data_IF_454939848049
#
_entry.id   IF_454939848049
#
_cell.length_a   1.000
_cell.length_b   1.000
_cell.length_c   1.000
_cell.angle_alpha   90.00
_cell.angle_beta   90.00
_cell.angle_gamma   90.00
#
_symmetry.space_group_name_H-M   'P 1'
#
loop_
_entity.id
_entity.type
_entity.pdbx_description
1 polymer ?
#
# COMPACT_ATOMS: atom_id res chain seq x y z
N UNK A 1 16.77 -9.49 28.67
CA UNK A 1 16.64 -8.39 27.23
C UNK A 1 16.70 -7.36 27.37
N UNK A 2 18.00 -6.80 27.21
CA UNK A 2 18.73 -5.47 27.04
C UNK A 2 17.08 -4.64 26.34
N UNK A 3 16.84 -3.54 27.27
CA UNK A 3 15.68 -2.57 26.65
C UNK A 3 16.40 -2.25 25.37
N UNK A 4 15.55 -1.59 24.27
CA UNK A 4 15.95 -0.90 23.01
C UNK A 4 16.00 0.50 23.85
N UNK A 5 16.96 1.59 23.54
CA UNK A 5 17.09 2.83 24.39
C UNK A 5 16.04 3.28 22.93
N UNK A 6 15.79 2.76 21.80
CA UNK A 6 14.51 3.57 20.32
C UNK A 6 13.30 2.90 20.76
N UNK A 7 12.44 4.23 20.72
CA UNK A 7 11.32 3.85 20.88
C UNK A 7 10.63 3.11 19.21
N UNK A 8 11.35 3.87 18.08
CA UNK A 8 11.15 3.69 16.41
C UNK A 8 12.67 3.65 16.14
N UNK A 9 12.30 3.05 14.70
CA UNK A 9 13.27 2.39 14.01
C UNK A 9 13.01 3.07 12.87
N UNK A 10 13.60 3.88 11.91
CA UNK A 10 13.37 4.44 10.50
C UNK A 10 14.03 3.53 9.76
N UNK A 11 13.87 2.93 9.13
CA UNK A 11 14.45 1.79 8.00
C UNK A 11 14.40 2.20 6.78
N UNK A 12 15.59 3.02 6.19
CA UNK A 12 15.41 3.65 4.53
C UNK A 12 15.84 2.66 4.00
N UNK A 13 15.35 1.91 2.57
CA UNK A 13 15.50 1.47 1.73
C UNK A 13 15.88 1.40 0.70
N UNK A 14 16.80 1.58 -0.18
CA UNK A 14 17.27 2.47 -1.50
C UNK A 14 17.89 1.13 -2.55
N UNK A 15 17.80 1.45 -3.64
CA UNK A 15 17.75 0.22 -5.20
C UNK A 15 18.15 1.80 -6.12
N UNK A 16 19.28 2.10 -6.60
CA UNK A 16 19.15 3.32 -7.76
C UNK A 16 18.20 4.80 -7.44
N UNK A 17 18.78 4.90 -6.35
CA UNK A 17 17.70 6.37 -5.81
C UNK A 17 19.24 7.54 -5.65
N UNK A 18 19.94 7.42 -6.44
CA UNK A 18 20.80 8.46 -5.94
C UNK A 18 20.52 9.63 -5.77
N UNK A 19 19.69 10.52 -6.50
CA UNK A 19 19.01 11.41 -6.82
C UNK A 19 17.96 12.18 -5.51
N UNK A 20 17.33 10.97 -4.69
CA UNK A 20 16.18 11.07 -3.45
C UNK A 20 17.09 10.70 -2.62
N UNK A 21 17.67 9.89 -2.26
CA UNK A 21 17.95 8.99 -0.90
C UNK A 21 18.57 9.89 0.30
N UNK A 22 19.33 10.81 -0.02
CA UNK A 22 19.75 12.19 0.93
C UNK A 22 18.57 13.02 1.50
N UNK A 23 17.92 13.05 0.53
CA UNK A 23 16.55 13.92 1.29
C UNK A 23 15.90 13.07 2.05
N UNK A 24 15.90 11.75 1.73
CA UNK A 24 15.13 10.88 2.40
C UNK A 24 15.56 10.75 4.18
N UNK A 25 17.10 10.69 4.15
CA UNK A 25 17.91 10.13 5.04
C UNK A 25 17.44 11.67 6.24
N UNK A 26 18.10 13.06 5.33
CA UNK A 26 18.29 14.16 5.90
C UNK A 26 16.88 14.14 6.82
N UNK A 27 15.65 14.13 5.97
CA UNK A 27 14.31 14.44 6.56
C UNK A 27 13.87 13.60 8.11
N UNK A 28 14.58 12.50 8.41
CA UNK A 28 14.47 11.97 9.43
C UNK A 28 15.30 12.89 10.46
N UNK A 29 16.71 12.88 10.23
CA UNK A 29 18.13 13.40 11.05
C UNK A 29 17.89 14.57 10.98
N UNK A 30 16.84 15.56 10.59
CA UNK A 30 16.64 17.00 11.10
C UNK A 30 15.89 16.82 12.31
N UNK A 31 14.77 15.66 12.36
CA UNK A 31 13.74 16.33 13.54
C UNK A 31 14.65 15.71 15.22
N UNK A 32 16.04 15.43 15.20
CA UNK A 32 17.35 15.75 16.37
C UNK A 32 16.19 14.30 17.12
N UNK A 33 15.96 13.53 17.01
CA UNK A 33 14.96 12.57 18.58
C UNK A 33 16.15 11.81 18.49
N UNK A 34 16.11 11.68 19.80
CA UNK A 34 17.22 10.49 20.87
C UNK A 34 16.54 9.39 20.83
N UNK A 35 15.15 9.30 20.67
CA UNK A 35 14.24 7.77 20.92
C UNK A 35 13.70 7.30 19.32
N UNK A 36 14.34 7.89 18.56
CA UNK A 36 14.68 7.07 17.27
C UNK A 36 15.89 6.66 16.51
N UNK A 37 15.58 5.71 16.07
CA UNK A 37 17.35 5.25 15.06
C UNK A 37 17.02 5.54 13.81
N UNK A 38 17.31 5.67 13.01
CA UNK A 38 17.90 5.44 11.47
C UNK A 38 18.96 4.88 11.11
N UNK A 39 18.48 3.61 10.30
CA UNK A 39 19.09 2.44 9.85
C UNK A 39 18.83 2.78 7.87
N UNK A 40 20.20 2.53 7.18
CA UNK A 40 19.49 2.66 5.80
C UNK A 40 20.29 1.02 5.28
N UNK A 41 19.80 0.58 4.06
CA UNK A 41 19.89 -0.18 3.40
C UNK A 41 19.96 -0.10 2.10
N UNK A 42 21.00 -0.06 1.75
CA UNK A 42 21.37 -0.28 -0.04
C UNK A 42 21.13 -1.33 -0.89
N UNK A 43 20.09 -2.11 -1.02
CA UNK A 43 20.28 -2.99 -2.07
C UNK A 43 20.94 -3.22 -3.38
N UNK A 44 22.06 -2.99 -3.19
CA UNK A 44 22.96 -3.41 -3.95
C UNK A 44 23.16 -2.49 -5.31
N UNK A 45 22.77 -1.46 -5.08
CA UNK A 45 22.85 0.01 -6.37
C UNK A 45 23.82 -0.22 -7.03
N UNK A 46 23.57 0.21 -8.32
CA UNK A 46 24.29 0.21 -9.48
C UNK A 46 24.62 1.69 -9.95
N UNK A 47 23.81 2.69 -9.22
CA UNK A 47 24.39 4.12 -9.22
C UNK A 47 24.91 4.59 -8.33
N UNK A 48 25.22 5.99 -8.12
CA UNK A 48 25.94 6.09 -7.17
C UNK A 48 25.09 6.93 -5.71
N UNK A 49 24.28 5.86 -5.37
CA UNK A 49 22.97 6.14 -4.29
C UNK A 49 24.05 5.08 -2.97
N UNK A 50 25.38 4.44 -3.13
CA UNK A 50 25.88 4.03 -1.81
C UNK A 50 26.61 4.81 -1.58
N UNK A 51 27.39 5.85 -2.84
CA UNK A 51 28.76 6.92 -2.45
C UNK A 51 27.84 8.24 -1.65
N UNK A 52 26.31 8.44 -1.87
CA UNK A 52 25.49 9.35 -1.57
C UNK A 52 25.30 9.02 0.16
N UNK A 53 24.88 7.65 0.03
CA UNK A 53 24.06 7.18 1.98
C UNK A 53 25.72 7.65 2.51
N UNK A 54 26.60 6.96 2.43
CA UNK A 54 27.83 6.89 2.77
C UNK A 54 28.61 8.13 3.50
N UNK A 55 28.35 9.54 2.96
CA UNK A 55 28.55 10.72 3.09
C UNK A 55 27.63 11.44 4.18
N UNK A 56 26.41 10.86 4.02
CA UNK A 56 25.59 11.18 5.46
C UNK A 56 25.77 10.93 6.90
N UNK A 57 26.90 10.01 6.92
CA UNK A 57 27.13 9.27 8.43
C UNK A 57 26.32 8.22 8.98
N UNK A 58 25.18 8.74 8.37
CA UNK A 58 24.36 7.79 9.18
C UNK A 58 24.74 5.66 9.13
N UNK A 59 24.07 5.18 10.16
CA UNK A 59 24.42 4.07 10.32
C UNK A 59 23.71 3.23 8.92
N UNK A 60 24.73 2.76 7.58
CA UNK A 60 24.34 2.01 7.04
C UNK A 60 24.68 0.80 6.41
N UNK A 61 24.15 -0.39 5.26
CA UNK A 61 24.53 -1.24 5.34
C UNK A 61 24.76 -1.62 3.60
N UNK A 62 25.36 -2.23 2.89
CA UNK A 62 25.21 -2.67 1.58
C UNK A 62 24.80 -4.22 1.27
N UNK A 63 23.76 -4.10 0.50
CA UNK A 63 23.90 -5.86 0.30
C UNK A 63 23.96 -6.24 -1.22
N UNK A 64 23.67 -7.91 -1.10
CA UNK A 64 23.51 -8.22 -2.90
C UNK A 64 22.04 -7.77 -2.82
N UNK A 65 21.74 -7.14 -4.04
CA UNK A 65 20.42 -7.32 -4.57
C UNK A 65 19.51 -8.70 -4.69
N UNK A 66 18.28 -7.80 -3.84
CA UNK A 66 17.63 -9.14 -3.58
C UNK A 66 15.81 -8.75 -3.31
N UNK A 67 16.07 -7.18 -3.61
CA UNK A 67 14.71 -6.55 -3.40
C UNK A 67 14.05 -6.27 -2.07
N UNK A 68 13.02 -5.46 -2.29
CA UNK A 68 12.93 -4.02 -1.14
C UNK A 68 12.59 -4.87 0.49
N UNK A 69 11.84 -6.24 0.15
CA UNK A 69 11.35 -7.08 1.64
C UNK A 69 12.31 -7.61 1.71
N UNK A 70 14.13 -8.17 1.09
CA UNK A 70 14.85 -8.44 1.79
C UNK A 70 16.07 -7.15 2.26
N UNK A 71 16.05 -6.16 2.03
CA UNK A 71 16.35 -4.99 2.13
C UNK A 71 15.69 -4.82 3.90
N UNK A 72 14.62 -4.33 3.51
CA UNK A 72 13.55 -4.25 4.83
C UNK A 72 13.80 -5.10 6.06
N UNK A 73 13.71 -6.53 5.50
CA UNK A 73 14.73 -7.56 6.72
C UNK A 73 15.61 -7.63 7.21
N UNK A 74 16.54 -7.50 6.46
CA UNK A 74 17.89 -6.75 6.85
C UNK A 74 18.38 -5.74 7.64
N UNK A 75 17.45 -4.72 7.12
CA UNK A 75 17.89 -3.46 8.15
C UNK A 75 16.56 -3.72 9.47
N UNK A 76 15.59 -4.89 9.65
CA UNK A 76 14.96 -5.17 10.65
C UNK A 76 15.78 -5.72 11.73
N UNK A 77 16.44 -6.16 11.06
CA UNK A 77 18.25 -7.59 11.80
C UNK A 77 18.60 -6.48 12.70
N UNK A 78 18.96 -5.09 12.15
CA UNK A 78 19.66 -4.09 12.55
C UNK A 78 19.68 -3.28 13.67
N UNK A 79 18.00 -3.61 14.05
CA UNK A 79 17.49 -3.15 15.49
C UNK A 79 16.71 -3.78 16.53
N UNK A 80 16.45 -3.29 17.88
CA UNK A 80 15.85 -4.00 18.34
C UNK A 80 14.41 -3.33 18.80
N UNK A 81 14.02 -1.75 18.26
CA UNK A 81 13.55 -0.82 18.50
C UNK A 81 11.81 -1.75 18.33
N UNK A 82 10.94 -1.38 19.27
CA UNK A 82 9.27 -2.25 18.96
C UNK A 82 9.04 -1.61 18.65
N UNK A 83 8.72 -0.48 17.56
CA UNK A 83 8.11 0.09 16.43
C UNK A 83 9.22 0.25 15.22
N UNK A 84 8.30 -0.21 13.97
CA UNK A 84 9.61 0.13 12.59
C UNK A 84 8.24 0.97 11.49
N UNK A 85 9.39 2.00 10.49
CA UNK A 85 8.78 2.50 9.76
C UNK A 85 9.77 2.21 8.41
N UNK A 86 9.34 1.95 7.53
CA UNK A 86 9.69 1.51 6.76
C UNK A 86 9.63 2.68 5.41
N UNK A 87 11.08 3.45 5.25
CA UNK A 87 10.78 4.53 4.59
C UNK A 87 11.53 4.33 2.80
N UNK A 88 10.90 4.42 1.98
CA UNK A 88 10.97 4.11 0.71
C UNK A 88 12.30 5.77 0.34
N UNK A 89 13.36 5.05 -0.30
CA UNK A 89 14.33 6.32 -0.48
C UNK A 89 13.80 7.73 -1.48
N UNK A 90 12.60 7.84 -2.29
CA UNK A 90 12.17 8.82 -2.55
C UNK A 90 11.57 9.67 -1.96
N UNK A 91 11.41 8.98 -0.81
CA UNK A 91 9.76 9.70 0.45
C UNK A 91 10.57 10.38 0.74
N UNK A 92 9.64 11.77 1.99
CA UNK A 92 10.79 12.34 2.83
C UNK A 92 9.63 12.84 3.73
N UNK A 93 9.82 12.67 5.26
CA UNK A 93 9.11 13.10 6.34
C UNK A 93 9.27 14.82 6.90
N UNK A 94 8.02 14.86 6.93
CA UNK A 94 7.55 16.23 7.27
C UNK A 94 8.41 16.90 8.51
N UNK A 95 8.78 18.04 9.04
CA UNK A 95 9.31 18.28 10.22
C UNK A 95 8.09 18.39 11.19
N UNK A 96 8.77 17.56 12.69
CA UNK A 96 7.25 17.46 13.06
C UNK A 96 6.68 16.05 13.03
N UNK A 97 7.24 15.66 12.12
CA UNK A 97 6.28 13.71 11.69
C UNK A 97 6.93 12.87 13.12
N UNK A 98 7.87 12.95 13.17
CA UNK A 98 8.32 11.83 14.95
C UNK A 98 7.38 12.73 15.69
N UNK A 99 7.63 13.91 15.90
CA UNK A 99 6.94 14.49 17.20
C UNK A 99 5.19 13.35 17.34
N UNK A 100 4.83 13.93 15.97
CA UNK A 100 3.17 13.44 15.94
C UNK A 100 2.82 12.48 15.92
N UNK A 101 4.01 11.32 15.98
CA UNK A 101 3.79 9.57 16.01
C UNK A 101 4.34 9.04 16.94
N UNK A 102 5.71 9.55 17.27
CA UNK A 102 6.20 8.77 18.92
C UNK A 102 4.82 8.77 19.38
N UNK A 103 4.21 9.52 20.41
CA UNK A 103 3.34 9.62 21.22
C UNK A 103 2.22 8.19 21.16
N UNK A 104 1.81 8.19 20.38
CA UNK A 104 1.04 6.92 19.67
C UNK A 104 1.53 5.16 19.94
N UNK A 105 2.68 4.91 19.73
CA UNK A 105 3.77 3.53 19.84
C UNK A 105 3.76 3.64 21.23
N UNK A 106 1.92 2.69 21.29
CA UNK A 106 1.97 1.95 23.17
C UNK A 106 1.64 0.19 22.54
N UNK A 107 2.16 -0.19 23.47
CA UNK A 107 1.93 -1.39 23.34
C UNK A 107 1.03 -2.40 22.39
N UNK A 108 -0.35 -1.86 22.68
CA UNK A 108 -1.38 -2.41 22.22
C UNK A 108 -1.62 -1.83 20.35
N UNK A 109 -1.07 -0.65 20.31
CA UNK A 109 -1.49 -0.32 18.52
C UNK A 109 -0.55 -1.38 17.79
N UNK A 110 -1.23 -1.90 16.74
CA UNK A 110 -0.16 -2.82 16.27
C UNK A 110 0.05 -2.04 14.87
N UNK A 111 -0.41 -0.54 14.37
CA UNK A 111 0.01 0.02 13.50
C UNK A 111 -0.12 1.60 13.82
N UNK A 112 0.44 2.47 13.02
CA UNK A 112 0.35 3.67 13.16
C UNK A 112 0.17 4.19 11.42
N UNK A 113 -0.79 5.38 10.99
CA UNK A 113 -0.96 5.30 9.72
C UNK A 113 -1.26 6.71 9.51
N UNK A 114 -0.50 7.56 8.67
CA UNK A 114 -0.86 9.10 8.58
C UNK A 114 -0.51 9.26 6.96
N UNK A 115 -1.23 10.66 6.58
CA UNK A 115 -1.55 11.44 5.32
C UNK A 115 0.14 11.10 4.73
N UNK A 116 0.40 10.82 3.46
CA UNK A 116 1.69 11.91 2.84
C UNK A 116 0.78 12.64 1.89
N UNK A 117 1.22 13.65 1.59
CA UNK A 117 1.30 14.90 0.33
C UNK A 117 1.96 14.19 -0.92
N UNK A 118 1.21 14.16 -2.01
CA UNK A 118 1.94 13.76 -3.20
C UNK A 118 2.65 15.06 -4.16
N UNK A 119 3.87 14.78 -4.30
CA UNK A 119 4.84 15.49 -4.83
C UNK A 119 5.43 15.10 -6.16
N UNK A 120 6.11 15.52 -7.15
CA UNK A 120 6.63 15.27 -8.53
C UNK A 120 7.75 14.92 -8.58
N UNK A 121 8.48 14.29 -9.53
CA UNK A 121 10.15 13.84 -9.31
C UNK A 121 10.93 14.98 -8.42
N UNK A 122 10.39 16.61 -9.03
CA UNK A 122 11.26 17.90 -8.37
C UNK A 122 10.73 18.40 -7.06
N UNK A 123 10.06 17.63 -6.33
CA UNK A 123 9.49 17.89 -5.42
C UNK A 123 7.98 18.76 -4.89
N UNK A 124 7.54 19.26 -6.29
CA UNK A 124 6.68 20.61 -6.43
C UNK A 124 5.30 20.15 -5.88
N UNK A 125 4.54 19.78 -4.83
CA UNK A 125 3.25 19.27 -4.31
C UNK A 125 2.43 19.22 -5.78
N UNK A 126 1.43 18.17 -5.82
CA UNK A 126 0.53 18.15 -6.55
C UNK A 126 -1.07 18.45 -5.86
N UNK A 127 -0.92 19.00 -4.56
CA UNK A 127 -2.36 19.53 -4.33
C UNK A 127 -3.13 18.71 -3.96
N UNK A 128 -2.96 17.42 -3.50
CA UNK A 128 -3.24 16.16 -2.91
C UNK A 128 -2.67 15.23 -2.25
N UNK A 129 -3.14 14.61 -1.28
CA UNK A 129 -2.77 13.82 0.13
C UNK A 129 -3.29 12.27 -0.48
N UNK A 130 -2.38 11.59 -0.16
CA UNK A 130 -2.93 10.13 -0.01
C UNK A 130 -2.40 9.18 1.33
N UNK A 131 -3.78 8.38 1.72
CA UNK A 131 -4.85 8.89 1.27
C UNK A 131 -5.39 10.21 2.00
N UNK A 132 -7.04 10.26 1.49
CA UNK A 132 -7.46 11.40 1.58
C UNK A 132 -7.80 11.42 3.32
N UNK A 133 -7.57 12.63 4.06
CA UNK A 133 -7.94 12.45 5.25
C UNK A 133 -9.05 11.62 5.26
N UNK A 134 -9.96 12.57 4.49
CA UNK A 134 -11.64 11.99 5.03
C UNK A 134 -11.60 10.28 4.97
N UNK A 135 -10.85 9.61 4.38
CA UNK A 135 -10.97 8.46 4.47
C UNK A 135 -10.93 7.74 5.43
N UNK A 136 -10.03 7.80 6.29
CA UNK A 136 -9.16 7.90 7.41
C UNK A 136 -10.54 7.68 9.05
N UNK A 137 -11.28 9.27 8.57
CA UNK A 137 -12.20 9.65 9.79
C UNK A 137 -13.03 8.38 9.76
N UNK A 138 -13.19 7.26 8.61
CA UNK A 138 -14.41 6.72 8.42
C UNK A 138 -14.41 5.18 9.60
N UNK A 139 -14.86 5.18 10.48
CA UNK A 139 -14.81 4.03 11.48
C UNK A 139 -15.54 3.08 11.45
N UNK A 140 -15.16 1.96 11.74
CA UNK A 140 -15.72 0.45 11.54
C UNK A 140 -14.73 -0.34 12.00
N UNK A 141 -15.36 -2.01 12.61
CA UNK A 141 -13.67 -2.72 12.67
C UNK A 141 -13.46 -3.19 11.15
N UNK A 142 -12.08 -2.69 11.41
CA UNK A 142 -11.41 -2.92 10.20
C UNK A 142 -10.71 -4.71 10.25
N UNK A 143 -10.90 -5.31 11.17
CA UNK A 143 -10.78 -6.91 10.93
C UNK A 143 -12.32 -7.43 9.93
N UNK A 144 -13.36 -6.85 10.63
CA UNK A 144 -14.70 -7.25 9.70
C UNK A 144 -14.31 -6.55 8.58
N UNK A 145 -13.71 -5.26 7.94
CA UNK A 145 -13.87 -4.80 6.89
C UNK A 145 -13.01 -5.62 5.89
N UNK A 146 -11.48 -5.88 5.93
CA UNK A 146 -10.48 -7.08 5.85
C UNK A 146 -11.09 -8.35 5.28
N UNK A 147 -12.35 -8.86 6.29
CA UNK A 147 -13.00 -10.00 5.94
C UNK A 147 -13.39 -10.06 4.40
N UNK A 148 -14.52 -9.00 4.67
CA UNK A 148 -15.45 -8.32 3.38
C UNK A 148 -14.65 -8.26 2.40
N UNK A 149 -13.80 -7.33 2.43
CA UNK A 149 -13.43 -6.24 1.14
C UNK A 149 -11.80 -6.93 0.44
N UNK A 150 -11.09 -7.57 1.62
CA UNK A 150 -10.16 -8.05 1.36
C UNK A 150 -8.83 -6.63 1.48
N UNK A 151 -9.26 -5.59 1.92
CA UNK A 151 -8.56 -4.49 1.82
C UNK A 151 -9.40 -3.23 2.87
N UNK A 152 -8.71 -2.52 3.51
CA UNK A 152 -8.42 -1.24 4.13
C UNK A 152 -7.79 0.01 3.69
N UNK A 153 -8.29 1.09 3.67
CA UNK A 153 -7.69 2.59 3.55
C UNK A 153 -6.24 2.63 4.38
N UNK A 154 -5.21 2.49 3.66
CA UNK A 154 -3.78 2.30 3.97
C UNK A 154 -2.68 3.43 3.33
N UNK A 155 -1.83 4.48 3.47
CA UNK A 155 -0.89 5.09 2.85
C UNK A 155 -0.09 4.08 2.36
N UNK A 156 0.59 4.64 1.17
CA UNK A 156 2.07 3.71 1.03
C UNK A 156 2.93 3.31 1.83
N UNK A 157 3.98 2.53 1.81
CA UNK A 157 4.76 2.29 2.42
C UNK A 157 5.20 3.32 3.97
N UNK A 158 5.81 4.53 3.12
CA UNK A 158 6.56 5.41 3.76
C UNK A 158 5.44 5.96 4.92
N UNK A 159 4.37 5.79 5.10
CA UNK A 159 3.14 6.41 5.96
C UNK A 159 2.42 5.55 6.98
N UNK A 160 3.48 4.30 6.90
CA UNK A 160 3.27 3.29 8.15
C UNK A 160 4.07 2.97 9.10
N UNK A 161 3.87 3.24 10.26
CA UNK A 161 4.39 2.36 11.26
C UNK A 161 3.91 1.03 11.83
N UNK A 162 4.81 0.13 12.10
CA UNK A 162 4.56 -1.24 12.03
C UNK A 162 4.88 -1.47 13.99
N UNK A 163 4.09 -2.08 14.42
CA UNK A 163 5.09 -2.79 15.56
C UNK A 163 5.62 -4.03 15.06
N UNK A 164 6.63 -3.86 15.95
CA UNK A 164 7.95 -4.90 15.57
C UNK A 164 7.31 -6.26 15.34
N UNK A 165 6.29 -6.70 16.03
CA UNK A 165 6.28 -8.21 15.68
C UNK A 165 5.16 -8.56 14.20
N UNK A 166 4.53 -7.56 13.81
CA UNK A 166 4.12 -7.72 12.52
C UNK A 166 5.22 -7.61 11.49
N UNK A 167 6.05 -6.79 11.68
CA UNK A 167 7.13 -6.73 10.29
C UNK A 167 7.86 -8.05 10.69
N UNK A 168 8.10 -9.24 11.61
CA UNK A 168 8.28 -10.37 11.50
C UNK A 168 7.95 -11.28 10.67
N UNK A 169 6.56 -11.13 10.36
CA UNK A 169 5.50 -11.44 9.15
C UNK A 169 6.11 -11.50 7.62
N UNK A 170 7.28 -10.63 7.48
CA UNK A 170 7.57 -10.59 6.05
C UNK A 170 8.93 -11.60 5.67
N UNK A 171 9.12 -12.04 6.63
CA UNK A 171 10.16 -13.33 6.78
C UNK A 171 9.71 -14.19 5.66
N UNK A 172 7.97 -15.03 6.60
CA UNK A 172 7.78 -15.91 5.48
C UNK A 172 6.70 -15.31 4.15
N UNK A 173 6.84 -14.61 3.84
CA UNK A 173 6.36 -13.61 2.85
C UNK A 173 7.31 -13.62 1.73
N UNK A 174 7.75 -15.18 0.80
CA UNK A 174 8.46 -15.08 0.15
C UNK A 174 7.91 -15.05 -1.38
N UNK A 175 6.43 -15.05 -1.43
CA UNK A 175 5.53 -14.67 -2.18
C UNK A 175 5.30 -13.32 -3.11
N UNK A 176 6.43 -12.52 -1.95
CA UNK A 176 6.03 -10.88 -2.69
C UNK A 176 7.36 -10.30 -1.82
N UNK A 177 8.09 -9.44 -3.24
CA UNK A 177 8.91 -8.98 -3.20
C UNK A 177 8.44 -7.70 -2.36
N UNK A 178 7.47 -6.94 -1.76
CA UNK A 178 6.93 -5.37 -1.52
C UNK A 178 6.61 -5.68 0.18
N UNK A 179 6.81 -4.98 0.74
CA UNK A 179 6.78 -4.73 2.41
C UNK A 179 6.07 -4.55 2.48
N UNK A 180 4.61 -4.32 2.04
CA UNK A 180 3.03 -3.51 2.65
C UNK A 180 2.47 -4.41 2.50
N UNK A 181 2.46 -5.49 1.74
CA UNK A 181 0.80 -6.34 1.76
C UNK A 181 0.33 -7.20 2.65
N UNK A 182 1.35 -8.23 3.52
CA UNK A 182 0.75 -8.74 4.70
C UNK A 182 0.89 -8.35 5.87
N UNK A 183 1.64 -7.12 5.83
CA UNK A 183 1.89 -6.74 7.47
C UNK A 183 0.64 -5.37 7.42
N UNK A 184 0.09 -4.81 6.48
CA UNK A 184 -0.95 -4.08 6.57
C UNK A 184 -2.42 -4.33 6.56
N UNK A 185 -2.77 -6.25 5.98
CA UNK A 185 -3.55 -6.87 6.40
C UNK A 185 -3.64 -7.51 7.11
N UNK A 186 -2.89 -7.84 8.29
CA UNK A 186 -2.63 -8.58 9.38
C UNK A 186 -2.53 -7.56 10.87
N UNK A 187 -2.41 -6.27 10.62
CA UNK A 187 -2.50 -5.46 11.42
C UNK A 187 -3.70 -5.24 12.43
N UNK A 188 -5.06 -4.94 11.39
CA UNK A 188 -6.43 -4.98 12.42
C UNK A 188 -6.10 -6.34 13.48
N UNK A 189 -6.05 -7.52 12.77
CA UNK A 189 -6.10 -8.50 13.62
C UNK A 189 -4.90 -8.95 14.80
N UNK A 190 -3.96 -7.99 15.23
CA UNK A 190 -2.79 -8.27 15.73
C UNK A 190 -2.72 -6.51 16.98
N UNK A 191 -3.90 -5.52 16.62
CA UNK A 191 -4.12 -4.56 17.50
C UNK A 191 -5.13 -3.65 17.01
N UNK A 192 -4.24 -2.46 17.78
CA UNK A 192 -5.32 -0.90 17.77
C UNK A 192 -4.62 -0.64 16.22
N UNK A 193 -5.13 0.40 15.53
CA UNK A 193 -4.45 0.98 14.31
C UNK A 193 -4.85 2.71 14.57
N UNK A 194 -3.98 3.21 14.55
CA UNK A 194 -4.08 4.76 14.89
C UNK A 194 -3.93 5.08 13.41
N UNK A 195 -4.92 6.48 12.94
CA UNK A 195 -4.47 7.17 12.16
C UNK A 195 -4.80 8.78 12.05
N UNK A 196 -3.50 9.19 11.57
CA UNK A 196 -3.35 10.92 11.85
C UNK A 196 -3.86 11.24 10.30
N UNK A 197 -5.13 11.79 10.58
CA UNK A 197 -5.08 12.33 9.28
C UNK A 197 -3.96 13.60 8.81
N UNK A 198 -3.34 13.90 9.55
CA UNK A 198 -2.14 15.07 9.09
C UNK A 198 -1.04 14.62 7.83
N UNK A 199 -0.68 15.50 7.22
CA UNK A 199 0.27 15.47 6.48
C UNK A 199 1.73 15.54 7.26
N UNK A 200 2.48 13.97 7.67
CA UNK A 200 3.38 13.54 7.76
C UNK A 200 4.77 13.57 7.86
N UNK A 201 4.57 13.16 5.52
CA UNK A 201 5.39 12.66 4.62
C UNK A 201 4.84 13.20 3.38
N UNK A 202 6.33 12.95 2.14
CA UNK A 202 6.13 13.55 1.29
C UNK A 202 5.82 12.00 0.16
N UNK A 203 5.16 11.83 -0.84
CA UNK A 203 4.95 10.65 -1.56
C UNK A 203 5.67 11.49 -2.46
N UNK A 204 6.55 10.90 -3.17
CA UNK A 204 7.25 11.23 -4.43
C UNK A 204 6.79 10.49 -5.62
N UNK A 205 6.20 11.00 -7.13
CA UNK A 205 5.19 10.58 -7.77
C UNK A 205 6.10 10.37 -9.50
N UNK A 206 6.95 9.98 -9.72
CA UNK A 206 7.76 9.82 -11.08
C UNK A 206 7.86 8.26 -11.78
N UNK A 207 8.52 8.68 -12.60
CA UNK A 207 7.89 6.74 -13.65
C UNK A 207 8.67 5.98 -13.57
N UNK A 208 9.35 5.96 -11.79
CA UNK A 208 9.95 4.33 -11.77
C UNK A 208 8.99 3.78 -10.70
N UNK A 209 8.33 4.43 -10.08
CA UNK A 209 7.32 3.92 -9.10
C UNK A 209 6.88 2.57 -9.33
N UNK A 210 6.97 1.72 -8.24
CA UNK A 210 6.88 -0.11 -8.67
C UNK A 210 4.88 0.22 -8.70
N UNK A 211 4.17 1.50 -8.06
CA UNK A 211 2.18 0.72 -7.53
C UNK A 211 2.24 0.87 -9.08
N UNK A 212 2.76 1.32 -10.15
CA UNK A 212 2.12 0.77 -11.68
C UNK A 212 0.87 1.31 -11.78
N UNK A 213 0.74 2.92 -11.61
CA UNK A 213 -0.15 4.09 -11.45
C UNK A 213 0.53 4.23 -13.05
N UNK A 214 -0.55 3.94 -14.32
CA UNK A 214 -0.73 4.27 -15.71
C UNK A 214 0.20 3.20 -16.25
N UNK A 215 -0.04 1.81 -16.09
CA UNK A 215 0.42 0.60 -16.66
C UNK A 215 -0.92 0.24 -17.29
N UNK A 216 -0.72 -0.14 -18.36
CA UNK A 216 -1.85 -0.44 -19.33
C UNK A 216 -2.61 -1.93 -18.40
N UNK A 217 -3.82 -2.35 -19.36
CA UNK A 217 -4.79 -2.92 -18.37
C UNK A 217 -4.09 -4.40 -19.27
N UNK A 218 -3.25 -5.54 -18.55
CA UNK A 218 -2.82 -6.56 -19.03
C UNK A 218 -3.31 -7.58 -17.93
N UNK A 219 -3.46 -9.18 -18.67
CA UNK A 219 -4.44 -10.04 -18.34
C UNK A 219 -3.68 -10.65 -16.94
N UNK A 220 -2.52 -10.66 -17.45
CA UNK A 220 -1.32 -11.24 -16.96
C UNK A 220 -0.50 -10.37 -15.70
N UNK A 221 -0.97 -9.33 -15.48
CA UNK A 221 -0.71 -8.12 -13.72
C UNK A 221 -1.78 -8.31 -13.37
N UNK A 222 -3.21 -8.70 -14.23
CA UNK A 222 -4.09 -9.12 -13.18
C UNK A 222 -4.10 -10.34 -12.59
N UNK A 223 -3.79 -11.27 -12.79
CA UNK A 223 -3.53 -12.43 -12.55
C UNK A 223 -2.16 -12.37 -11.31
N UNK A 224 -1.28 -11.96 -11.54
CA UNK A 224 -0.18 -12.03 -10.74
C UNK A 224 -0.89 -11.24 -9.34
N UNK A 225 -1.39 -10.28 -9.72
CA UNK A 225 -2.21 -9.35 -8.07
C UNK A 225 -2.92 -10.57 -7.87
N UNK A 226 -3.97 -11.59 -8.44
CA UNK A 226 -4.72 -12.11 -7.71
C UNK A 226 -3.92 -13.19 -6.94
N UNK A 227 -3.15 -13.57 -7.44
CA UNK A 227 -2.31 -14.78 -6.85
C UNK A 227 -1.48 -14.09 -5.78
N UNK A 228 -0.44 -13.39 -5.65
CA UNK A 228 -0.59 -12.53 -5.02
C UNK A 228 -1.32 -12.35 -3.47
N UNK A 229 -2.54 -11.74 -3.49
CA UNK A 229 -3.36 -11.32 -3.07
C UNK A 229 -4.12 -12.76 -2.36
N UNK A 230 -4.40 -13.82 -3.05
CA UNK A 230 -4.37 -15.09 -2.93
C UNK A 230 -3.34 -15.55 -1.29
N UNK A 231 -2.22 -15.17 -1.70
CA UNK A 231 -1.26 -15.35 -1.07
C UNK A 231 -1.07 -15.01 0.33
N UNK A 232 -1.25 -13.65 0.20
CA UNK A 232 -1.63 -13.19 1.52
C UNK A 232 -2.27 -13.36 2.40
N UNK A 233 -3.68 -13.74 1.48
CA UNK A 233 -5.07 -14.04 2.09
C UNK A 233 -4.59 -15.44 3.14
N UNK A 234 -4.19 -16.31 2.26
CA UNK A 234 -3.39 -17.79 3.17
C UNK A 234 -2.34 -17.91 4.06
N UNK A 235 -1.74 -16.68 3.85
CA UNK A 235 -0.47 -16.50 4.57
C UNK A 235 -1.15 -15.82 6.02
N UNK A 236 -2.12 -15.02 5.96
CA UNK A 236 -2.69 -13.88 7.02
C UNK A 236 -3.62 -15.00 7.69
N UNK A 237 -4.43 -15.61 6.75
CA UNK A 237 -5.38 -17.06 7.83
C UNK A 237 -4.58 -18.16 8.43
N UNK A 238 -2.75 -18.40 8.41
CA UNK A 238 -2.19 -19.31 8.83
C UNK A 238 -1.37 -18.29 10.37
N UNK A 239 -1.40 -16.90 10.21
CA UNK A 239 -0.74 -16.21 11.58
C UNK A 239 -1.77 -15.50 12.18
N UNK A 240 -3.09 -15.49 12.09
CA UNK A 240 -4.01 -14.45 12.60
C UNK A 240 -4.11 -15.51 13.97
N UNK A 241 -4.18 -14.16 15.00
CA UNK A 241 -4.50 -14.90 16.29
C UNK A 241 -5.71 -15.89 16.11
N UNK A 242 -5.50 -17.22 17.14
CA UNK A 242 -6.60 -18.30 17.20
C UNK A 242 -7.66 -17.79 18.30
N UNK A 243 -8.22 -16.91 18.27
CA UNK A 243 -9.16 -16.41 19.06
C UNK A 243 -10.55 -17.18 18.35
N UNK A 244 -11.75 -18.19 19.47
CA UNK A 244 -13.17 -18.56 18.93
C UNK A 244 -13.88 -18.00 18.07
N UNK A 245 -13.61 -16.68 18.12
CA UNK A 245 -14.29 -15.66 17.30
C UNK A 245 -14.21 -15.28 16.12
N UNK A 246 -13.02 -15.76 16.19
CA UNK A 246 -12.13 -14.95 14.81
C UNK A 246 -12.31 -16.18 13.02
N UNK A 247 -12.88 -16.09 12.90
CA UNK A 247 -13.40 -16.69 11.79
C UNK A 247 -12.36 -16.51 10.66
N UNK A 248 -11.64 -16.95 9.25
CA UNK A 248 -10.65 -17.35 8.85
C UNK A 248 -11.18 -16.17 7.75
N UNK A 249 -10.69 -15.25 6.85
CA UNK A 249 -10.68 -14.49 5.53
C UNK A 249 -11.12 -15.67 4.49
N UNK A 250 -12.31 -15.70 3.99
CA UNK A 250 -12.72 -16.66 2.53
C UNK A 250 -12.50 -15.37 1.79
N UNK A 251 -11.82 -15.74 0.78
CA UNK A 251 -10.84 -15.24 -0.52
C UNK A 251 -12.09 -14.61 -1.74
N UNK A 252 -13.08 -15.90 -1.38
CA UNK A 252 -13.69 -15.98 -2.61
C UNK A 252 -14.67 -15.21 -1.64
N UNK A 253 -15.32 -14.55 -1.32
CA UNK A 253 -16.18 -13.44 -0.78
C UNK A 253 -15.66 -11.95 -0.60
N UNK A 254 -14.29 -11.88 -0.82
CA UNK A 254 -13.38 -10.55 -0.56
C UNK A 254 -14.00 -9.82 -1.50
N UNK A 255 -14.47 -8.42 -1.56
CA UNK A 255 -14.44 -7.16 -2.56
C UNK A 255 -13.47 -7.61 -3.52
N UNK A 256 -11.81 -7.16 -2.88
CA UNK A 256 -10.92 -7.34 -4.24
C UNK A 256 -11.10 -8.52 -5.04
N UNK A 257 -10.98 -9.53 -4.38
CA UNK A 257 -10.73 -10.74 -5.22
C UNK A 257 -12.17 -10.68 -6.48
N UNK A 258 -13.49 -10.82 -5.83
CA UNK A 258 -14.33 -10.85 -6.95
C UNK A 258 -14.48 -9.84 -7.66
N UNK A 259 -13.84 -8.82 -7.80
CA UNK A 259 -13.70 -7.25 -8.21
C UNK A 259 -12.54 -7.43 -9.49
N UNK A 260 -10.94 -8.09 -9.26
CA UNK A 260 -10.24 -8.45 -10.17
C UNK A 260 -10.67 -9.79 -11.21
N UNK A 261 -11.56 -11.02 -10.42
CA UNK A 261 -12.38 -11.96 -10.84
C UNK A 261 -12.79 -11.16 -12.10
N UNK A 262 -14.18 -10.62 -12.34
CA UNK A 262 -14.82 -9.90 -12.84
C UNK A 262 -14.05 -9.09 -14.20
N UNK A 263 -13.04 -7.92 -13.40
CA UNK A 263 -12.06 -7.44 -14.34
C UNK A 263 -11.53 -8.49 -15.62
N UNK A 264 -10.87 -9.37 -15.20
CA UNK A 264 -10.27 -10.93 -15.88
C UNK A 264 -10.74 -11.17 -16.66
N UNK A 265 -12.16 -11.43 -16.58
CA UNK A 265 -12.99 -12.46 -17.23
C UNK A 265 -13.50 -11.08 -18.12
N UNK A 266 -13.37 -9.99 -18.15
CA UNK A 266 -13.99 -9.02 -19.17
C UNK A 266 -12.62 -8.66 -19.88
N UNK A 267 -11.45 -8.60 -19.39
CA UNK A 267 -10.54 -8.58 -20.59
C UNK A 267 -10.43 -9.46 -21.37
N UNK A 268 -10.18 -10.61 -20.79
CA UNK A 268 -10.00 -12.40 -21.73
C UNK A 268 -11.24 -12.34 -22.36
N UNK A 269 -12.45 -11.81 -22.34
CA UNK A 269 -13.52 -12.00 -23.06
C UNK A 269 -14.46 -13.39 -22.86
N UNK A 270 -14.53 -13.63 -21.74
CA UNK A 270 -15.09 -14.61 -21.01
C UNK A 270 -16.26 -14.55 -20.90
N UNK A 271 -16.94 -15.72 -21.51
CA UNK A 271 -18.35 -16.03 -21.35
C UNK A 271 -18.85 -16.24 -20.16
N UNK A 272 -19.94 -16.26 -19.75
CA UNK A 272 -20.69 -15.74 -18.20
C UNK A 272 -20.07 -15.07 -16.89
N UNK A 273 -19.55 -13.92 -17.57
CA UNK A 273 -18.64 -13.31 -16.83
C UNK A 273 -20.10 -12.55 -15.41
N UNK A 274 -21.14 -12.37 -15.78
CA UNK A 274 -22.24 -11.92 -14.95
C UNK A 274 -22.61 -13.00 -13.55
N UNK A 275 -22.21 -14.05 -14.45
CA UNK A 275 -22.18 -15.16 -12.68
C UNK A 275 -21.65 -14.63 -11.21
N UNK A 276 -20.68 -14.23 -11.60
CA UNK A 276 -19.95 -13.36 -10.27
C UNK A 276 -20.48 -11.69 -9.71
N UNK A 277 -21.69 -11.48 -10.30
CA UNK A 277 -22.31 -10.13 -10.06
C UNK A 277 -22.89 -9.78 -9.11
N UNK A 278 -23.53 -11.03 -8.35
CA UNK A 278 -24.45 -11.05 -7.08
C UNK A 278 -23.58 -10.82 -6.04
N UNK A 279 -22.95 -11.79 -6.34
CA UNK A 279 -22.09 -12.34 -4.82
C UNK A 279 -20.93 -10.73 -5.03
N UNK A 280 -20.55 -10.02 -5.57
CA UNK A 280 -19.70 -8.57 -5.77
C UNK A 280 -20.74 -7.52 -5.70
N UNK A 281 -21.84 -7.12 -5.96
CA UNK A 281 -23.23 -6.70 -5.62
C UNK A 281 -23.23 -6.45 -4.06
N UNK A 282 -23.72 -7.79 -3.58
CA UNK A 282 -23.89 -7.97 -1.70
C UNK A 282 -23.11 -7.46 -1.21
N UNK A 283 -21.51 -7.70 -1.31
CA UNK A 283 -20.43 -7.03 -0.66
C UNK A 283 -20.47 -5.60 -0.97
N UNK A 284 -20.23 -4.97 -1.75
CA UNK A 284 -20.42 -3.55 -2.33
C UNK A 284 -21.73 -2.98 -1.36
N UNK A 285 -23.04 -3.42 -1.09
CA UNK A 285 -24.69 -2.75 -0.75
C UNK A 285 -23.76 -2.82 0.74
N UNK A 286 -23.33 -3.82 1.35
CA UNK A 286 -23.30 -4.15 3.19
C UNK A 286 -21.97 -3.48 3.36
N UNK A 287 -20.76 -3.10 2.66
CA UNK A 287 -19.74 -1.95 2.49
C UNK A 287 -20.07 -0.77 3.39
N UNK A 288 -19.20 0.28 4.20
CA UNK A 288 -19.27 1.43 4.80
C UNK A 288 -18.94 2.69 3.35
N UNK A 289 -18.95 2.08 2.53
CA UNK A 289 -19.16 2.91 1.18
C UNK A 289 -20.44 3.89 1.41
N UNK A 290 -20.06 5.34 1.19
CA UNK A 290 -21.23 6.14 0.98
C UNK A 290 -22.49 5.55 -0.11
N UNK A 291 -23.55 5.70 0.03
CA UNK A 291 -24.84 5.28 -1.25
C UNK A 291 -24.50 6.00 -2.57
N UNK A 292 -23.99 7.49 -2.61
CA UNK A 292 -23.09 7.25 -4.13
C UNK A 292 -22.07 6.54 -4.72
N UNK A 293 -21.46 6.55 -3.68
CA UNK A 293 -20.20 5.34 -4.24
C UNK A 293 -20.72 3.99 -4.43
N UNK A 294 -21.36 3.28 -3.72
CA UNK A 294 -22.06 2.75 -3.75
C UNK A 294 -22.88 2.21 -5.33
N UNK A 295 -23.66 3.47 -5.26
CA UNK A 295 -24.26 3.47 -6.87
C UNK A 295 -23.13 3.56 -8.03
N UNK A 296 -22.09 4.31 -7.73
CA UNK A 296 -21.66 3.97 -8.74
C UNK A 296 -20.53 2.93 -8.73
N UNK A 297 -20.03 2.25 -7.54
CA UNK A 297 -19.35 1.24 -7.85
C UNK A 297 -20.08 -0.10 -8.76
N UNK A 298 -21.33 0.13 -8.20
CA UNK A 298 -22.90 -0.97 -8.38
C UNK A 298 -22.84 -0.57 -10.21
N UNK A 299 -23.30 0.33 -10.32
CA UNK A 299 -23.14 0.64 -11.75
C UNK A 299 -22.12 0.80 -12.54
N UNK A 300 -20.81 0.71 -12.40
CA UNK A 300 -19.71 0.75 -13.06
C UNK A 300 -19.65 -1.37 -13.09
N UNK A 301 -19.53 -1.97 -12.22
CA UNK A 301 -19.71 -3.38 -12.57
C UNK A 301 -20.70 -4.44 -13.08
N UNK A 302 -21.55 -3.72 -12.94
CA UNK A 302 -23.13 -3.92 -13.70
C UNK A 302 -22.90 -4.14 -15.51
N UNK A 303 -22.17 -2.33 -15.82
CA UNK A 303 -21.42 -2.41 -16.87
C UNK A 303 -20.81 -3.33 -17.63
N UNK A 304 -19.74 -3.61 -17.50
CA UNK A 304 -18.49 -4.30 -17.75
C UNK A 304 -19.06 -5.62 -17.41
N UNK A 305 -20.27 -6.01 -16.53
CA UNK A 305 -20.31 -7.60 -17.04
C UNK A 305 -21.01 -8.08 -17.98
N UNK A 306 -22.45 -6.66 -18.22
CA UNK A 306 -23.39 -7.19 -19.19
C UNK A 306 -22.96 -6.65 -21.01
N UNK A 307 -22.19 -5.40 -20.80
CA UNK A 307 -21.80 -4.26 -22.01
C UNK A 307 -20.85 -5.63 -23.03
N UNK A 308 -20.43 -5.64 -24.45
CA UNK A 308 -19.57 -6.20 -25.02
C UNK A 308 -18.26 -6.22 -24.89
N UNK A 309 -17.63 -7.16 -24.94
CA UNK A 309 -15.65 -7.06 -24.47
C UNK A 309 -15.26 -6.04 -24.93
N UNK A 310 -15.61 -5.41 -25.63
CA UNK A 310 -14.60 -4.05 -26.32
C UNK A 310 -14.88 -2.82 -25.21
N UNK A 311 -16.26 -2.43 -25.01
CA UNK A 311 -16.63 -1.52 -24.59
C UNK A 311 -16.33 -2.02 -23.25
N UNK A 312 -16.76 -3.04 -22.48
CA UNK A 312 -16.02 -3.54 -21.05
C UNK A 312 -14.72 -2.76 -20.61
N UNK A 313 -13.92 -3.55 -21.80
CA UNK A 313 -12.58 -3.23 -21.87
C UNK A 313 -11.98 -1.78 -21.41
N UNK A 314 -12.70 -1.03 -22.34
CA UNK A 314 -12.61 0.69 -22.48
C UNK A 314 -13.35 1.23 -21.56
N UNK A 315 -14.39 0.89 -20.78
CA UNK A 315 -14.63 0.83 -19.56
C UNK A 315 -13.32 0.79 -18.25
N UNK A 316 -12.99 0.06 -18.40
CA UNK A 316 -12.18 -0.61 -17.04
C UNK A 316 -10.42 0.21 -17.40
N UNK A 317 -10.31 0.49 -18.76
CA UNK A 317 -9.47 1.47 -19.10
C UNK A 317 -9.27 2.76 -18.84
N UNK A 318 -10.83 3.32 -18.76
CA UNK A 318 -11.00 4.65 -18.00
C UNK A 318 -10.75 5.12 -16.85
N UNK A 319 -11.20 3.55 -16.50
CA UNK A 319 -11.32 3.77 -14.55
C UNK A 319 -9.92 3.79 -14.04
N UNK A 320 -8.61 3.03 -14.53
CA UNK A 320 -7.47 2.74 -14.08
C UNK A 320 -6.30 3.70 -14.87
N UNK A 321 -6.75 4.50 -15.56
CA UNK A 321 -5.63 5.65 -16.52
C UNK A 321 -6.92 7.22 -15.90
N UNK A 322 -5.98 7.66 -15.05
CA UNK A 322 -6.70 9.17 -14.64
C UNK A 322 -7.02 10.08 -15.72
N UNK A 323 -5.68 9.95 -16.75
CA UNK A 323 -5.59 11.00 -17.51
C UNK A 323 -6.59 10.58 -18.71
N UNK A 324 -7.26 9.62 -19.00
CA UNK A 324 -8.79 9.30 -19.67
C UNK A 324 -10.20 9.80 -18.89
N UNK A 325 -9.88 10.31 -18.21
CA UNK A 325 -11.13 10.29 -17.56
C UNK A 325 -11.68 11.75 -18.21
N UNK A 326 -11.71 12.22 -19.13
CA UNK A 326 -12.10 13.47 -19.53
C UNK A 326 -13.16 12.75 -20.02
N UNK A 327 -14.45 14.43 -19.92
CA UNK A 327 -15.59 13.59 -20.65
C UNK A 327 -16.34 13.09 -21.95
N UNK A 328 -15.09 14.20 -22.83
CA UNK A 328 -14.58 13.39 -24.44
C UNK A 328 -14.06 12.26 -24.58
N UNK A 329 -13.61 11.47 -23.30
CA UNK A 329 -13.25 10.15 -23.69
C UNK A 329 -14.28 9.03 -23.52
N UNK A 330 -15.03 9.63 -22.44
CA UNK A 330 -16.10 8.75 -21.98
C UNK A 330 -17.35 8.71 -22.96
N UNK A 331 -17.46 9.90 -23.57
CA UNK A 331 -18.68 10.56 -25.10
C UNK A 331 -17.90 9.15 -26.16
N UNK A 332 -16.40 9.28 -27.08
CA UNK A 332 -16.20 8.47 -27.69
C UNK A 332 -15.72 7.22 -27.25
N UNK A 333 -16.09 6.69 -25.72
CA UNK A 333 -15.94 5.29 -25.88
C UNK A 333 -17.36 4.47 -26.14
N UNK A 334 -18.63 5.48 -25.79
CA UNK A 334 -20.07 5.77 -26.09
C UNK A 334 -20.44 5.20 -27.43
N UNK A 335 -20.05 5.80 -28.20
CA UNK A 335 -20.14 6.63 -29.42
C UNK A 335 -19.70 5.11 -30.71
N UNK A 336 -18.51 5.05 -30.29
CA UNK A 336 -17.67 3.77 -31.05
C UNK A 336 -17.14 4.41 -31.79
N UNK A 337 -16.74 5.70 -32.37
CA UNK A 337 -16.15 6.55 -32.79
C UNK A 337 -14.50 6.64 -32.83
N UNK A 338 -14.00 5.70 -33.32
CA UNK A 338 -12.89 5.71 -33.33
C UNK A 338 -12.32 6.76 -34.97
N UNK A 339 -11.71 7.88 -34.37
CA UNK A 339 -10.87 8.33 -35.34
C UNK A 339 -9.80 9.09 -34.75
#
# INVERSE_FOLDING_TARGET
MTSSTFRLAVIVNCYNYAEYVERAIGSVLAQRRDDCEVIVVDDGSTDASWEVIRQTGVRAFRIENGGQRRACIYGLDQTTAPFVLFLDADDELLPGALDAIIPHLQPEVAKVQFCLGRVDGGGQHLGSMVPHPELFCRVGDLRERVRRTGVYVSPPTSGNVFRRDLCELLRDADYDNAVDGIIILAAPFFGEIVSLPEELGLYRVHDRNLSGVGRGIDADIIRQHMQRFRNCIAHLNRVMPRDSKQQPVDIDTTYFYLEKKLILASVVGQVGRYRQLPKLLNVIIGDYFPPARKLILSGFHILIAILPFSLSRHLIEVRYRPEKRTGAALARALTGTNR
#
